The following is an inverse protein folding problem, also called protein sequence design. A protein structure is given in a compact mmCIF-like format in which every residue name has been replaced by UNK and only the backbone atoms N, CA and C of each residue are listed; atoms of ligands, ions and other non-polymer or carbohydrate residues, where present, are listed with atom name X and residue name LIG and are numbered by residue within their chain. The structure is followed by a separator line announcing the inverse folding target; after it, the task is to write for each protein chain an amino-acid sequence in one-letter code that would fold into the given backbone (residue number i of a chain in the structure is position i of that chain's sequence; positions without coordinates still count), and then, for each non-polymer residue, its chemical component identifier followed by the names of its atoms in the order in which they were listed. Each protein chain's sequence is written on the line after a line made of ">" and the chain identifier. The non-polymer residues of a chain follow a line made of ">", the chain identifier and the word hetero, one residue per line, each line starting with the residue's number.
data_IF_821851788948
#
_entry.id   IF_821851788948
#
_cell.length_a   1.000
_cell.length_b   1.000
_cell.length_c   1.000
_cell.angle_alpha   90.00
_cell.angle_beta   90.00
_cell.angle_gamma   90.00
#
_symmetry.space_group_name_H-M   'P 1'
#
loop_
_entity.id
_entity.type
_entity.pdbx_description
1 polymer ?
#
# COMPACT_ATOMS: atom_id res chain seq x y z
N UNK A 1 39.08 -20.75 -11.27
CA UNK A 1 37.98 -19.91 -11.15
C UNK A 1 37.61 -19.32 -10.09
N UNK A 2 37.93 -18.65 -9.08
CA UNK A 2 37.73 -18.34 -8.04
C UNK A 2 38.23 -17.22 -7.68
N UNK A 3 37.83 -15.86 -7.28
CA UNK A 3 38.64 -14.60 -7.00
C UNK A 3 37.98 -13.04 -7.38
N UNK A 4 36.77 -13.21 -7.66
CA UNK A 4 36.10 -12.10 -7.72
C UNK A 4 34.73 -11.50 -6.85
N UNK A 5 34.63 -12.54 -6.27
CA UNK A 5 33.58 -11.94 -5.07
C UNK A 5 33.71 -11.57 -3.23
N UNK A 6 34.96 -11.59 -3.39
CA UNK A 6 35.43 -10.54 -2.14
C UNK A 6 35.61 -9.29 -2.04
N UNK A 7 34.78 -8.18 -2.12
CA UNK A 7 34.90 -7.26 -1.69
C UNK A 7 33.94 -6.27 -2.63
N UNK A 8 32.64 -6.38 -2.13
CA UNK A 8 31.38 -5.51 -1.76
C UNK A 8 31.30 -5.27 -0.10
N UNK A 9 31.86 -3.99 0.06
CA UNK A 9 31.97 -3.27 1.40
C UNK A 9 31.35 -2.37 1.37
N UNK A 10 29.97 -2.40 2.24
CA UNK A 10 29.32 -1.60 2.42
C UNK A 10 29.54 -0.32 2.06
N UNK A 11 28.78 0.58 0.90
CA UNK A 11 28.69 1.64 0.96
C UNK A 11 27.39 2.13 1.19
N UNK A 12 27.40 2.86 2.40
CA UNK A 12 25.99 3.62 2.81
C UNK A 12 26.35 5.00 2.08
N UNK A 13 25.82 5.31 0.69
CA UNK A 13 25.64 6.51 0.61
C UNK A 13 24.85 7.28 1.32
N UNK A 14 25.12 8.03 2.47
CA UNK A 14 24.54 9.15 3.29
C UNK A 14 24.74 10.29 2.57
N UNK A 15 23.36 10.70 1.44
CA UNK A 15 23.65 11.75 0.75
C UNK A 15 22.62 12.76 2.04
N UNK A 16 23.83 13.77 2.42
CA UNK A 16 23.24 14.72 3.12
C UNK A 16 22.77 15.96 1.86
N UNK A 17 21.39 16.25 1.47
CA UNK A 17 21.40 17.42 0.68
C UNK A 17 21.41 18.40 1.82
N UNK A 18 22.84 19.06 1.61
CA UNK A 18 22.74 20.47 2.08
C UNK A 18 22.08 21.29 1.36
N UNK A 19 21.10 21.69 1.81
CA UNK A 19 19.87 22.73 1.39
C UNK A 19 20.46 24.15 2.13
N UNK A 20 21.41 24.57 1.63
CA UNK A 20 21.09 26.35 2.63
C UNK A 20 20.40 26.77 2.11
N UNK A 21 18.74 27.02 2.64
CA UNK A 21 17.73 27.88 2.75
C UNK A 21 18.26 29.08 3.35
N UNK A 22 18.54 29.81 2.43
CA UNK A 22 18.40 31.66 2.67
C UNK A 22 16.94 31.93 3.15
N UNK A 23 17.33 32.40 4.35
CA UNK A 23 16.51 33.06 5.18
C UNK A 23 15.89 34.69 4.86
N UNK A 24 14.77 34.86 4.32
CA UNK A 24 14.10 36.01 3.80
C UNK A 24 13.20 36.08 2.72
N UNK A 25 12.21 35.66 3.22
CA UNK A 25 10.68 36.29 3.11
C UNK A 25 9.34 35.16 3.89
N UNK A 26 8.57 35.73 4.52
CA UNK A 26 7.52 35.24 5.24
C UNK A 26 6.80 34.45 3.88
N UNK A 27 7.13 33.50 3.46
CA UNK A 27 6.51 32.92 2.29
C UNK A 27 5.14 32.37 2.85
N UNK A 28 3.95 33.46 2.95
CA UNK A 28 2.69 32.95 2.54
C UNK A 28 2.50 31.75 2.41
N UNK A 29 2.21 30.51 3.45
CA UNK A 29 2.00 29.09 2.62
C UNK A 29 0.45 29.37 2.18
N UNK A 30 0.60 28.97 1.12
CA UNK A 30 -0.81 28.84 0.04
C UNK A 30 -0.83 27.91 0.42
N UNK A 31 -2.55 27.51 0.68
CA UNK A 31 -3.42 26.39 0.68
C UNK A 31 -5.09 26.50 -0.05
N UNK A 32 -5.15 25.12 -0.28
CA UNK A 32 -5.55 24.75 -1.37
C UNK A 32 -7.45 24.71 -0.61
N UNK A 33 -8.55 25.64 -1.04
CA UNK A 33 -9.26 25.00 0.13
C UNK A 33 -10.52 24.74 -0.46
N UNK A 34 -10.18 24.14 -1.91
CA UNK A 34 -11.84 23.31 -2.94
C UNK A 34 -11.39 24.02 -3.86
N UNK A 35 -11.68 25.49 -3.93
CA UNK A 35 -12.11 25.65 -5.66
C UNK A 35 -11.37 27.12 -5.79
N UNK A 36 -10.78 27.38 -4.99
CA UNK A 36 -9.93 28.72 -4.48
C UNK A 36 -8.13 28.36 -3.84
N UNK A 37 -7.41 29.34 -3.85
CA UNK A 37 -6.08 29.23 -2.96
C UNK A 37 -5.86 30.64 -2.13
N UNK A 38 -5.87 30.23 -1.26
CA UNK A 38 -6.02 31.12 0.16
C UNK A 38 -4.52 31.10 1.07
N UNK A 39 -3.87 31.95 1.22
CA UNK A 39 -3.03 32.12 2.69
C UNK A 39 -3.12 31.63 3.84
N UNK A 40 -3.18 30.37 4.35
CA UNK A 40 -3.33 29.74 5.54
C UNK A 40 -3.56 30.75 6.12
N UNK A 41 -3.11 31.91 7.11
CA UNK A 41 -3.07 32.64 7.87
C UNK A 41 -4.54 33.38 7.59
N UNK A 42 -5.02 33.74 6.32
CA UNK A 42 -6.54 34.35 6.10
C UNK A 42 -7.47 33.35 6.02
N UNK A 43 -7.79 32.35 6.33
CA UNK A 43 -8.68 31.05 6.14
C UNK A 43 -9.08 30.59 7.83
N UNK A 44 -10.07 31.10 8.02
CA UNK A 44 -11.09 31.13 9.07
C UNK A 44 -11.57 29.45 9.64
N UNK A 45 -11.26 28.91 8.56
CA UNK A 45 -11.67 27.33 8.43
C UNK A 45 -10.88 26.31 8.99
N UNK A 46 -10.76 25.29 9.72
CA UNK A 46 -10.14 24.57 10.09
C UNK A 46 -9.60 23.71 9.45
N UNK A 47 -8.54 23.65 8.62
CA UNK A 47 -7.90 22.83 7.64
C UNK A 47 -6.77 22.43 8.30
N UNK A 48 -5.75 21.09 7.21
CA UNK A 48 -4.38 21.18 7.69
C UNK A 48 -4.18 20.75 6.30
N UNK A 49 -2.68 20.98 5.83
CA UNK A 49 -2.14 20.59 5.27
C UNK A 49 -1.04 20.18 4.81
N UNK A 50 -0.20 19.59 4.19
CA UNK A 50 1.09 18.65 4.14
C UNK A 50 1.49 18.60 2.43
N UNK A 51 3.33 18.73 2.16
CA UNK A 51 3.46 19.03 1.01
C UNK A 51 3.95 17.81 0.59
N UNK A 52 4.06 17.68 -0.58
CA UNK A 52 4.03 15.94 -1.49
C UNK A 52 5.74 15.90 -1.05
N UNK A 53 6.49 16.95 -0.90
CA UNK A 53 8.35 16.43 -0.69
C UNK A 53 7.85 16.05 0.76
N UNK A 54 7.25 16.31 1.97
CA UNK A 54 7.16 15.84 3.17
C UNK A 54 6.72 13.85 3.09
N UNK A 55 5.64 14.33 2.13
CA UNK A 55 5.28 12.67 2.04
C UNK A 55 6.40 11.84 1.38
N UNK A 56 7.16 12.17 0.12
CA UNK A 56 7.96 11.23 -0.51
C UNK A 56 9.37 10.82 0.33
N UNK A 57 9.55 11.59 1.36
CA UNK A 57 10.20 10.97 2.63
C UNK A 57 9.89 9.60 3.22
N UNK A 58 8.97 9.39 2.72
CA UNK A 58 7.85 8.41 3.77
C UNK A 58 8.45 6.94 2.41
N UNK A 59 9.70 5.91 3.11
CA UNK A 59 9.98 4.40 1.92
C UNK A 59 8.37 3.88 1.97
N UNK A 60 7.41 4.14 1.44
CA UNK A 60 6.45 3.16 2.11
C UNK A 60 5.43 3.15 -0.19
N UNK A 61 5.22 1.90 0.09
CA UNK A 61 4.02 1.81 -1.01
C UNK A 61 2.88 2.20 -1.11
N UNK A 62 2.19 2.82 -0.37
CA UNK A 62 0.71 2.92 -0.24
C UNK A 62 0.94 4.57 0.23
N UNK A 63 0.31 5.84 -0.54
CA UNK A 63 -0.13 7.81 -0.01
C UNK A 63 -0.29 6.68 1.35
N UNK A 64 -1.49 6.58 1.18
CA UNK A 64 -1.81 6.44 3.17
C UNK A 64 -1.45 6.41 3.86
N UNK A 65 -0.14 5.51 3.80
CA UNK A 65 0.67 5.22 4.88
C UNK A 65 1.38 6.57 5.32
N UNK A 66 1.84 7.25 4.27
CA UNK A 66 2.83 8.03 4.22
C UNK A 66 2.35 9.50 5.06
N UNK A 67 0.37 9.36 4.50
CA UNK A 67 -0.41 10.77 5.46
C UNK A 67 -0.60 10.10 7.07
N UNK A 68 -0.25 9.01 7.65
CA UNK A 68 -0.25 8.71 8.99
C UNK A 68 0.55 9.96 10.17
N UNK A 69 -0.16 10.72 10.86
CA UNK A 69 0.39 11.30 11.75
C UNK A 69 1.32 12.48 11.40
N UNK A 70 0.94 12.89 9.89
CA UNK A 70 1.14 14.08 9.40
C UNK A 70 -0.05 14.74 8.97
N UNK A 71 -1.04 14.72 8.93
CA UNK A 71 -2.57 15.93 9.26
C UNK A 71 -2.92 15.77 10.28
N UNK A 72 -3.09 16.42 11.20
CA UNK A 72 -3.14 16.82 12.37
C UNK A 72 -5.10 16.78 12.34
N UNK A 73 -5.94 15.82 13.09
CA UNK A 73 -7.60 15.31 12.77
C UNK A 73 -7.82 14.38 11.58
N UNK A 74 -6.66 13.73 10.85
CA UNK A 74 -7.07 12.63 10.21
C UNK A 74 -5.96 11.62 10.96
N UNK A 75 -6.80 10.15 10.75
CA UNK A 75 -6.88 8.94 11.16
C UNK A 75 -6.60 8.04 10.28
N UNK A 76 -5.42 7.79 10.18
CA UNK A 76 -5.16 6.02 9.40
C UNK A 76 -5.30 5.34 9.97
N UNK A 77 -6.07 4.20 9.19
CA UNK A 77 -6.01 2.77 10.03
C UNK A 77 -5.59 1.68 9.01
N UNK A 78 -4.41 1.17 9.31
CA UNK A 78 -3.93 -0.10 8.69
C UNK A 78 -3.98 -1.42 8.77
N UNK A 79 -5.21 -1.69 7.87
CA UNK A 79 -5.52 -2.85 8.05
C UNK A 79 -4.42 -3.92 7.35
N UNK A 80 -3.76 -4.08 6.56
CA UNK A 80 -2.81 -5.38 5.96
C UNK A 80 -2.07 -3.94 5.11
N UNK A 81 -0.46 -4.73 5.64
CA UNK A 81 0.91 -4.74 4.51
C UNK A 81 1.21 -5.63 3.79
N UNK A 82 0.37 -6.21 3.66
CA UNK A 82 0.25 -7.30 2.22
C UNK A 82 1.00 -6.37 0.63
N UNK A 83 1.58 -6.81 0.21
CA UNK A 83 2.13 -6.13 -1.21
C UNK A 83 0.71 -6.26 -2.04
N UNK A 84 0.40 -4.84 -2.44
CA UNK A 84 -0.67 -4.37 -3.21
C UNK A 84 -2.17 -5.03 -2.72
N UNK A 85 -2.50 -5.15 -1.45
CA UNK A 85 -3.30 -4.99 -0.51
C UNK A 85 -3.86 -3.80 -0.16
N UNK A 86 -4.93 -2.96 -0.18
CA UNK A 86 -5.33 -1.52 0.46
C UNK A 86 -6.43 -1.98 1.08
N UNK A 87 -5.85 -2.02 2.28
CA UNK A 87 -7.32 -2.24 3.36
C UNK A 87 -6.86 -1.12 4.52
N UNK A 88 -6.95 0.05 4.04
CA UNK A 88 -6.69 0.78 4.72
C UNK A 88 -7.88 1.77 5.20
N UNK A 89 -8.47 1.92 6.32
CA UNK A 89 -9.49 3.39 6.84
C UNK A 89 -9.02 4.42 7.21
N UNK A 90 -9.88 5.47 6.63
CA UNK A 90 -9.64 6.78 6.91
C UNK A 90 -11.19 7.69 7.55
N UNK A 91 -10.11 8.31 8.46
CA UNK A 91 -11.37 9.09 9.32
C UNK A 91 -11.08 10.46 9.52
N UNK A 92 -12.16 11.37 9.26
CA UNK A 92 -11.39 12.91 9.43
C UNK A 92 -12.40 13.10 11.23
N UNK A 93 -11.84 13.40 12.33
CA UNK A 93 -11.82 13.59 13.58
C UNK A 93 -12.93 12.50 14.53
N UNK A 94 -12.81 11.27 13.86
CA UNK A 94 -13.22 10.14 14.26
C UNK A 94 -14.53 9.64 12.94
N UNK A 95 -15.28 8.69 13.49
CA UNK A 95 -16.09 8.11 12.89
C UNK A 95 -17.58 9.52 12.94
N UNK A 96 -18.08 9.61 12.43
CA UNK A 96 -18.87 10.63 12.29
C UNK A 96 -20.16 9.91 12.06
N UNK A 97 -20.72 8.44 11.71
CA UNK A 97 -21.97 8.03 11.27
C UNK A 97 -22.08 6.62 11.54
N UNK A 98 -23.08 6.38 12.21
CA UNK A 98 -23.40 4.65 12.58
C UNK A 98 -23.46 3.92 11.10
N UNK A 99 -24.01 4.34 10.15
CA UNK A 99 -24.66 3.50 8.69
C UNK A 99 -24.07 4.57 8.06
N UNK A 100 -23.28 3.73 6.40
CA UNK A 100 -23.31 4.50 5.32
C UNK A 100 -21.65 4.55 5.54
N UNK A 101 -21.27 5.57 4.28
CA UNK A 101 -20.17 5.59 4.40
C UNK A 101 -19.34 6.83 5.60
N UNK A 102 -18.22 5.91 5.74
CA UNK A 102 -17.53 6.52 7.43
C UNK A 102 -16.58 8.02 6.79
N UNK A 103 -16.14 7.09 5.38
CA UNK A 103 -14.46 7.74 5.09
C UNK A 103 -14.59 9.24 4.18
N UNK A 104 -13.96 9.90 4.79
CA UNK A 104 -14.08 11.29 3.90
C UNK A 104 -14.11 11.29 2.30
N UNK A 105 -14.54 12.35 1.65
CA UNK A 105 -14.69 12.38 0.42
C UNK A 105 -13.25 12.98 0.03
N UNK A 106 -12.62 12.19 -1.46
CA UNK A 106 -11.61 12.41 -1.92
C UNK A 106 -11.73 13.29 -3.10
N UNK A 107 -10.96 14.10 -3.06
CA UNK A 107 -10.92 15.21 -4.41
C UNK A 107 -9.58 15.05 -4.59
N UNK A 108 -9.33 15.17 -6.44
CA UNK A 108 -8.07 14.86 -6.99
C UNK A 108 -8.47 15.97 -7.84
N UNK A 109 -6.76 16.67 -7.84
CA UNK A 109 -7.28 18.07 -8.70
C UNK A 109 -8.85 18.93 -9.11
N UNK A 110 -9.02 18.77 -8.07
CA UNK A 110 -10.75 19.66 -8.32
C UNK A 110 -11.89 18.63 -8.33
N UNK A 111 -11.64 17.05 -8.61
CA UNK A 111 -12.48 15.87 -8.99
C UNK A 111 -12.57 14.90 -8.06
N UNK A 112 -13.96 14.72 -7.95
CA UNK A 112 -14.38 13.94 -6.81
C UNK A 112 -14.04 12.68 -7.47
N UNK A 113 -13.40 11.82 -6.75
CA UNK A 113 -13.07 10.66 -7.17
C UNK A 113 -13.14 9.69 -6.28
N UNK A 114 -14.26 8.86 -6.08
CA UNK A 114 -14.39 7.52 -5.34
C UNK A 114 -14.96 6.46 -6.13
N UNK A 115 -14.50 5.19 -6.18
CA UNK A 115 -14.67 4.02 -6.92
C UNK A 115 -15.27 2.91 -5.28
N UNK A 116 -16.67 2.09 -5.89
CA UNK A 116 -17.08 1.28 -5.26
C UNK A 116 -16.38 0.01 -6.34
N UNK A 117 -15.98 -1.03 -5.75
CA UNK A 117 -15.63 -2.59 -6.39
C UNK A 117 -17.18 -3.00 -6.44
N UNK A 118 -17.15 -4.62 -6.90
CA UNK A 118 -18.39 -5.37 -6.77
C UNK A 118 -18.22 -5.73 -5.13
N UNK A 119 -17.09 -6.06 -4.42
CA UNK A 119 -17.19 -6.45 -3.38
C UNK A 119 -17.42 -5.41 -2.46
N UNK A 120 -18.00 -4.18 -2.42
CA UNK A 120 -17.79 -2.65 -1.70
C UNK A 120 -17.27 -2.48 -1.41
N UNK A 121 -15.86 -2.81 -1.27
CA UNK A 121 -14.68 -1.98 -0.77
C UNK A 121 -14.85 -0.31 -1.25
N UNK A 122 -14.47 0.86 -1.01
CA UNK A 122 -14.24 2.10 -1.57
C UNK A 122 -12.37 1.82 -1.96
N UNK A 123 -12.13 1.68 -3.39
CA UNK A 123 -11.20 2.16 -4.24
C UNK A 123 -11.17 2.92 -4.55
N UNK A 124 -10.14 3.90 -3.75
CA UNK A 124 -9.89 4.99 -4.04
C UNK A 124 -8.42 5.61 -4.95
N UNK A 125 -9.01 6.13 -6.14
CA UNK A 125 -7.77 6.55 -6.99
C UNK A 125 -6.46 7.10 -6.05
N UNK A 126 -6.84 7.40 -5.09
CA UNK A 126 -6.19 7.78 -3.88
C UNK A 126 -4.58 6.74 -3.63
N UNK A 127 -4.96 5.18 -3.34
CA UNK A 127 -3.97 3.77 -3.20
C UNK A 127 -3.27 4.25 -4.11
N UNK A 128 -3.46 4.72 -5.58
CA UNK A 128 -2.52 4.48 -6.30
C UNK A 128 -1.49 5.57 -7.29
N UNK A 129 -2.23 6.41 -6.05
CA UNK A 129 -1.18 7.49 -6.38
C UNK A 129 0.33 7.42 -5.59
N UNK A 130 1.17 7.80 -6.15
CA UNK A 130 2.45 8.15 -5.55
C UNK A 130 2.98 9.30 -4.93
N UNK A 131 3.56 9.51 -3.88
CA UNK A 131 3.58 10.75 -3.14
C UNK A 131 4.58 11.66 -3.62
N UNK A 132 5.79 11.20 -4.68
CA UNK A 132 6.50 11.54 -5.71
C UNK A 132 5.53 12.98 -6.66
N UNK A 133 4.22 12.45 -7.32
CA UNK A 133 3.45 13.17 -8.34
C UNK A 133 2.50 14.04 -7.04
N UNK A 134 2.57 14.19 -6.03
CA UNK A 134 1.94 14.99 -5.05
C UNK A 134 2.67 16.30 -4.81
N UNK A 135 1.71 17.43 -4.85
CA UNK A 135 2.28 18.68 -4.78
C UNK A 135 1.84 18.86 -2.75
N UNK A 136 0.46 18.75 -2.84
CA UNK A 136 -0.22 19.12 -1.57
C UNK A 136 -1.40 18.32 -1.50
N UNK A 137 -1.62 17.71 -0.07
CA UNK A 137 -2.63 17.28 0.68
C UNK A 137 -3.31 17.89 1.87
N UNK A 138 -4.33 18.97 1.27
CA UNK A 138 -5.04 19.37 2.51
C UNK A 138 -6.16 18.85 2.67
N UNK A 139 -6.32 18.70 3.85
CA UNK A 139 -7.50 18.16 5.12
C UNK A 139 -8.55 19.28 5.40
N UNK A 140 -9.93 18.84 4.73
CA UNK A 140 -10.94 20.33 5.18
C UNK A 140 -11.68 19.45 6.18
N UNK A 141 -12.11 19.92 7.59
CA UNK A 141 -12.60 19.16 8.98
C UNK A 141 -13.12 19.56 9.64
N UNK A 142 -14.11 21.15 9.10
CA UNK A 142 -15.25 21.67 9.13
C UNK A 142 -16.25 22.03 8.60
N UNK A 143 -17.31 22.44 8.65
CA UNK A 143 -18.77 22.42 8.06
C UNK A 143 -18.68 23.79 6.93
N UNK A 144 -17.79 24.88 7.59
CA UNK A 144 -18.08 25.69 6.60
C UNK A 144 -16.96 25.67 5.78
N UNK A 145 -15.51 25.18 5.66
CA UNK A 145 -14.31 24.68 4.65
C UNK A 145 -15.54 23.67 3.72
N UNK A 146 -16.14 22.41 4.02
CA UNK A 146 -16.95 21.62 3.33
C UNK A 146 -18.08 21.58 2.46
N UNK A 147 -18.68 22.58 3.07
CA UNK A 147 -19.87 23.04 2.30
C UNK A 147 -20.20 23.21 1.03
N UNK A 148 -18.74 23.38 0.42
CA UNK A 148 -19.02 23.27 -1.32
C UNK A 148 -19.25 22.30 -1.62
N UNK A 149 -18.67 20.97 -0.98
CA UNK A 149 -18.86 19.65 -1.17
C UNK A 149 -20.26 19.30 -0.98
N UNK A 150 -21.60 19.58 -0.68
CA UNK A 150 -22.50 19.53 -0.27
C UNK A 150 -22.80 18.52 0.90
N UNK A 151 -23.84 17.43 0.84
CA UNK A 151 -23.79 16.01 1.66
C UNK A 151 -22.26 14.92 1.35
N UNK A 152 -21.85 15.25 0.63
CA UNK A 152 -20.82 14.31 0.31
C UNK A 152 -19.37 14.38 0.82
N UNK A 153 -19.57 15.76 1.42
CA UNK A 153 -18.20 16.47 2.53
C UNK A 153 -19.05 16.39 3.73
N UNK A 154 -19.67 15.57 4.33
CA UNK A 154 -19.81 14.96 5.62
C UNK A 154 -19.30 14.63 6.86
N UNK A 155 -18.45 13.74 6.37
CA UNK A 155 -17.23 13.06 6.88
C UNK A 155 -16.07 13.44 6.63
N UNK A 156 -15.64 15.11 6.11
CA UNK A 156 -14.80 16.08 5.37
C UNK A 156 -14.32 15.62 4.42
N UNK A 157 -13.27 16.13 3.74
CA UNK A 157 -12.72 16.40 2.34
C UNK A 157 -11.23 16.51 2.17
N UNK A 158 -10.68 15.93 1.85
CA UNK A 158 -9.05 15.29 1.80
C UNK A 158 -8.91 15.61 -0.09
N UNK A 159 -8.72 17.25 -0.10
CA UNK A 159 -7.73 17.74 -1.50
C UNK A 159 -7.12 17.27 -1.51
N UNK A 160 -6.13 16.55 -3.10
CA UNK A 160 -5.17 16.15 -3.11
C UNK A 160 -5.06 17.29 -4.54
N UNK A 161 -3.53 17.25 -4.54
CA UNK A 161 -3.23 18.17 -5.67
C UNK A 161 -1.81 17.43 -6.19
N UNK A 162 -2.00 17.46 -7.66
CA UNK A 162 -0.44 17.08 -8.19
C UNK A 162 0.07 17.59 -8.59
N UNK A 163 1.21 17.78 -9.01
CA UNK A 163 2.52 18.75 -9.27
C UNK A 163 2.21 19.08 -10.73
N UNK A 164 1.81 20.48 -11.16
CA UNK A 164 2.55 20.74 -12.47
C UNK A 164 3.41 21.02 -12.67
N UNK A 165 3.79 21.69 -14.10
CA UNK A 165 4.86 22.33 -15.03
C UNK A 165 5.23 23.87 -14.09
N UNK A 166 6.41 24.13 -14.10
CA UNK A 166 6.31 25.63 -13.61
C UNK A 166 6.83 26.18 -14.78
N UNK A 167 7.08 27.68 -15.04
CA UNK A 167 7.97 28.58 -16.03
C UNK A 167 9.45 28.42 -15.99
N UNK A 168 10.08 27.29 -16.04
CA UNK A 168 11.28 27.57 -15.55
C UNK A 168 12.26 26.19 -16.99
N UNK A 169 13.47 26.10 -16.57
CA UNK A 169 14.14 25.64 -17.92
C UNK A 169 13.58 24.18 -17.34
N UNK A 170 14.06 22.76 -18.26
CA UNK A 170 13.62 21.65 -17.97
C UNK A 170 14.50 21.09 -17.16
N UNK A 171 14.03 20.92 -15.63
CA UNK A 171 14.18 20.48 -14.58
C UNK A 171 14.22 18.42 -14.99
N UNK A 172 15.20 17.90 -15.04
CA UNK A 172 14.83 16.16 -14.75
C UNK A 172 15.43 15.81 -13.13
N UNK A 173 14.60 15.00 -12.23
CA UNK A 173 14.80 14.14 -11.56
C UNK A 173 14.80 12.56 -11.36
N UNK A 174 16.00 11.83 -10.69
CA UNK A 174 15.94 10.95 -10.90
C UNK A 174 16.03 10.26 -9.57
N UNK A 175 15.14 9.34 -8.79
CA UNK A 175 15.47 8.75 -7.48
C UNK A 175 15.02 7.16 -7.76
N UNK A 176 15.92 6.96 -7.30
CA UNK A 176 16.38 5.30 -7.02
C UNK A 176 16.10 4.72 -5.65
N UNK A 177 15.50 4.27 -5.13
CA UNK A 177 15.37 3.49 -3.40
C UNK A 177 15.13 1.84 -3.44
N UNK A 178 16.16 1.22 -2.56
CA UNK A 178 15.90 -0.21 -2.05
C UNK A 178 16.04 -0.05 -0.97
N UNK A 179 14.66 -0.61 -0.39
CA UNK A 179 14.54 -0.82 0.99
C UNK A 179 14.08 -2.40 1.64
N UNK A 180 14.40 -3.17 2.90
CA UNK A 180 13.80 -3.85 3.44
C UNK A 180 13.07 -4.27 4.50
N UNK A 181 11.97 -4.70 4.39
CA UNK A 181 10.37 -5.15 5.03
C UNK A 181 10.85 -6.40 5.92
N UNK A 182 10.30 -5.51 7.54
CA UNK A 182 9.98 -6.70 8.72
C UNK A 182 9.18 -6.42 9.43
N UNK A 183 8.41 -7.96 9.87
CA UNK A 183 7.66 -7.64 10.68
C UNK A 183 7.87 -7.04 11.88
N UNK A 184 7.28 -5.77 12.32
CA UNK A 184 7.09 -4.83 13.36
C UNK A 184 7.17 -5.89 15.09
N UNK A 185 6.39 -6.67 14.87
CA UNK A 185 6.07 -8.42 15.84
C UNK A 185 5.89 -8.87 15.48
N UNK A 186 6.11 -10.05 15.68
CA UNK A 186 5.91 -11.52 15.44
C UNK A 186 5.29 -12.14 16.88
N UNK A 187 4.24 -12.84 16.43
CA UNK A 187 3.38 -14.04 17.81
C UNK A 187 4.44 -15.01 17.96
N UNK A 188 4.55 -15.03 19.33
CA UNK A 188 5.52 -16.86 19.77
C UNK A 188 4.68 -17.71 20.49
N UNK A 189 4.72 -18.38 19.42
CA UNK A 189 3.91 -19.89 19.75
C UNK A 189 4.63 -20.59 21.22
N UNK A 190 4.31 -21.81 21.49
CA UNK A 190 4.86 -22.52 22.09
C UNK A 190 5.53 -23.80 21.48
N UNK A 191 6.65 -24.35 21.95
CA UNK A 191 6.82 -25.11 21.21
C UNK A 191 5.93 -26.41 21.65
N UNK A 192 6.30 -27.50 21.22
CA UNK A 192 5.35 -28.96 21.24
C UNK A 192 5.34 -29.17 22.54
N UNK A 193 6.44 -29.63 23.38
CA UNK A 193 6.75 -30.32 24.82
C UNK A 193 5.60 -28.86 25.89
N UNK A 194 5.66 -27.88 25.89
CA UNK A 194 5.11 -26.85 26.34
C UNK A 194 4.05 -26.91 25.58
N UNK A 195 3.16 -26.94 24.83
CA UNK A 195 2.07 -27.48 24.18
C UNK A 195 1.23 -28.28 24.19
N UNK A 196 1.60 -29.37 24.66
CA UNK A 196 1.50 -30.62 24.97
C UNK A 196 1.25 -30.46 26.31
N UNK A 197 2.29 -29.83 27.23
CA UNK A 197 1.95 -29.80 28.72
C UNK A 197 0.64 -28.93 29.24
N UNK A 198 0.22 -27.94 28.84
CA UNK A 198 -0.56 -27.12 28.35
C UNK A 198 -1.96 -27.48 27.82
N UNK A 199 -1.98 -28.52 27.27
CA UNK A 199 -3.11 -29.29 26.43
C UNK A 199 -3.75 -30.57 27.17
N UNK A 200 -2.31 -30.84 27.80
CA UNK A 200 -3.03 -31.90 28.92
C UNK A 200 -3.42 -31.22 30.65
N UNK A 201 -2.99 -30.43 30.56
CA UNK A 201 -3.68 -29.44 31.72
C UNK A 201 -5.06 -29.77 31.55
N UNK A 202 -5.77 -28.64 30.55
CA UNK A 202 -6.89 -28.27 30.54
C UNK A 202 -7.85 -29.38 29.36
N UNK A 203 -6.97 -30.58 29.15
CA UNK A 203 -7.74 -31.54 28.65
C UNK A 203 -8.51 -31.89 30.30
N UNK A 204 -7.36 -32.71 30.84
CA UNK A 204 -7.40 -33.33 32.29
C UNK A 204 -8.50 -32.23 33.53
N UNK A 205 -8.48 -30.93 33.15
CA UNK A 205 -9.80 -30.20 34.00
C UNK A 205 -10.83 -30.64 33.66
N UNK A 206 -10.97 -30.35 32.32
CA UNK A 206 -12.25 -31.55 32.01
C UNK A 206 -13.06 -33.05 31.48
N UNK A 207 -11.58 -34.03 31.95
CA UNK A 207 -11.26 -35.50 31.87
C UNK A 207 -11.15 -35.61 33.10
N UNK A 208 -11.15 -35.09 34.46
CA UNK A 208 -11.07 -35.55 35.49
C UNK A 208 -9.69 -36.44 35.77
N UNK A 209 -8.82 -35.31 35.63
CA UNK A 209 -7.53 -35.35 35.56
C UNK A 209 -6.74 -36.28 33.86
N UNK A 210 -7.12 -36.88 33.65
CA UNK A 210 -6.88 -37.62 32.40
C UNK A 210 -5.67 -36.63 31.54
N UNK A 211 -4.81 -37.66 31.25
CA UNK A 211 -3.67 -37.21 30.30
C UNK A 211 -4.15 -37.39 28.99
N UNK A 212 -3.98 -36.47 27.80
CA UNK A 212 -3.91 -36.65 26.47
C UNK A 212 -2.44 -37.13 25.86
N UNK A 213 -1.56 -36.49 26.50
CA UNK A 213 -0.22 -37.08 26.05
C UNK A 213 0.46 -37.67 27.21
N UNK A 214 0.73 -38.80 26.86
CA UNK A 214 1.70 -39.61 28.04
C UNK A 214 2.99 -39.14 28.01
N UNK A 215 3.29 -39.67 29.23
CA UNK A 215 4.97 -39.11 29.71
C UNK A 215 5.62 -39.68 28.83
N UNK A 216 5.10 -40.71 27.63
CA UNK A 216 6.52 -40.81 26.48
C UNK A 216 6.81 -39.86 25.64
N UNK A 217 5.22 -39.75 24.78
CA UNK A 217 4.99 -38.62 23.99
C UNK A 217 5.88 -37.04 24.61
N UNK A 218 5.61 -36.69 26.19
CA UNK A 218 6.56 -35.37 26.59
C UNK A 218 7.87 -35.47 26.90
N UNK A 219 8.61 -36.91 27.06
CA UNK A 219 10.06 -36.82 26.97
C UNK A 219 10.49 -36.94 25.56
N UNK A 220 9.71 -37.73 24.71
CA UNK A 220 10.34 -36.98 23.16
C UNK A 220 10.64 -35.91 23.11
N UNK A 221 9.00 -35.17 23.08
CA UNK A 221 8.89 -33.74 22.43
C UNK A 221 10.28 -33.15 23.63
N UNK A 222 10.56 -32.87 24.76
CA UNK A 222 11.31 -32.25 25.77
C UNK A 222 12.81 -32.57 24.99
N UNK A 223 13.16 -34.38 24.48
CA UNK A 223 14.32 -34.48 24.12
C UNK A 223 14.63 -34.36 22.84
N UNK A 224 14.04 -34.09 21.97
CA UNK A 224 13.62 -34.00 20.77
C UNK A 224 14.03 -35.18 19.71
N UNK A 225 13.22 -36.44 20.08
CA UNK A 225 13.94 -37.95 19.92
C UNK A 225 14.05 -38.45 18.54
N UNK A 226 12.65 -38.17 18.18
CA UNK A 226 12.37 -38.52 16.23
C UNK A 226 11.23 -37.19 16.06
N UNK A 227 11.85 -35.99 15.59
CA UNK A 227 11.09 -35.07 14.53
C UNK A 227 10.07 -35.59 13.56
N UNK A 228 9.81 -37.02 13.37
CA UNK A 228 8.88 -37.72 12.52
C UNK A 228 7.16 -37.68 13.50
N UNK A 229 7.71 -38.29 14.52
CA UNK A 229 6.48 -39.22 15.31
C UNK A 229 5.96 -38.08 16.55
N UNK A 230 7.44 -37.42 16.73
CA UNK A 230 7.17 -36.00 17.46
C UNK A 230 7.81 -34.97 17.28
N UNK A 231 6.82 -34.26 16.00
CA UNK A 231 7.42 -32.69 15.35
C UNK A 231 7.32 -31.78 16.77
N UNK A 232 8.47 -30.70 16.33
CA UNK A 232 8.43 -29.66 17.08
C UNK A 232 8.52 -28.38 16.13
N UNK A 233 7.47 -28.02 15.36
CA UNK A 233 7.59 -26.93 14.21
C UNK A 233 7.34 -25.69 14.34
N UNK A 234 8.06 -24.77 14.29
CA UNK A 234 7.86 -23.74 14.05
C UNK A 234 7.34 -23.18 13.10
N UNK A 235 6.03 -23.07 12.72
CA UNK A 235 5.13 -22.75 11.47
C UNK A 235 5.48 -21.22 10.75
N UNK A 236 5.95 -20.44 11.59
CA UNK A 236 6.08 -19.37 11.38
C UNK A 236 7.32 -18.68 10.28
N UNK A 237 8.74 -19.46 11.05
CA UNK A 237 10.08 -19.79 10.88
C UNK A 237 9.90 -20.52 9.52
N UNK A 238 9.42 -21.29 9.34
CA UNK A 238 9.24 -22.33 7.82
C UNK A 238 8.43 -21.70 6.63
N UNK A 239 7.48 -21.05 7.14
CA UNK A 239 6.54 -20.41 6.46
C UNK A 239 7.22 -19.24 5.48
N UNK A 240 7.64 -18.43 6.51
CA UNK A 240 7.83 -16.81 6.42
C UNK A 240 9.58 -16.43 6.40
N UNK A 241 9.51 -15.35 5.74
CA UNK A 241 11.42 -14.94 5.74
C UNK A 241 11.17 -13.98 6.19
N UNK A 242 12.43 -13.60 7.28
CA UNK A 242 12.67 -12.60 7.89
C UNK A 242 12.75 -11.04 7.28
N UNK A 243 12.76 -10.90 6.35
CA UNK A 243 13.26 -9.80 5.44
C UNK A 243 12.29 -9.51 4.40
N UNK A 244 11.43 -8.80 3.46
CA UNK A 244 11.05 -8.39 1.91
C UNK A 244 11.69 -7.27 1.55
N UNK A 245 11.70 -7.84 0.57
CA UNK A 245 12.60 -6.39 -0.48
C UNK A 245 11.17 -5.54 -0.73
N UNK A 246 11.76 -4.31 -1.23
CA UNK A 246 11.06 -3.34 -1.84
C UNK A 246 12.27 -2.21 -2.31
N UNK A 247 11.39 -2.04 -3.87
CA UNK A 247 12.39 -1.01 -4.53
C UNK A 247 11.61 0.02 -5.33
N UNK A 248 11.97 1.29 -5.45
CA UNK A 248 11.18 2.04 -5.90
C UNK A 248 12.46 3.20 -6.92
N UNK A 249 11.68 3.30 -8.29
CA UNK A 249 12.46 4.13 -9.55
C UNK A 249 11.37 4.86 -9.97
N UNK A 250 12.11 5.98 -9.86
CA UNK A 250 11.39 7.45 -10.24
C UNK A 250 11.92 8.31 -11.67
N UNK A 251 11.65 8.75 -12.67
CA UNK A 251 12.09 10.18 -13.05
C UNK A 251 10.93 11.33 -13.74
N UNK A 252 11.50 11.92 -12.95
CA UNK A 252 10.11 13.04 -13.47
C UNK A 252 11.15 14.40 -14.52
N UNK A 253 10.27 14.64 -15.40
CA UNK A 253 10.91 15.96 -15.96
C UNK A 253 9.51 16.95 -15.90
N UNK A 254 9.84 18.30 -15.39
CA UNK A 254 9.37 19.45 -15.06
C UNK A 254 9.59 20.49 -15.56
N UNK A 255 8.84 21.95 -16.42
CA UNK A 255 9.60 22.98 -16.59
C UNK A 255 8.37 23.50 -17.95
N UNK A 256 8.59 24.69 -18.62
CA UNK A 256 7.68 25.14 -19.45
C UNK A 256 8.29 26.57 -19.91
N UNK A 257 7.27 27.08 -20.34
CA UNK A 257 7.32 28.63 -20.57
C UNK A 257 6.01 29.46 -20.46
N UNK A 258 5.97 30.64 -20.75
CA UNK A 258 4.70 31.12 -20.53
C UNK A 258 3.92 30.55 -21.45
N UNK A 259 3.70 29.93 -22.73
CA UNK A 259 2.57 29.00 -23.58
C UNK A 259 2.28 27.36 -23.12
N UNK A 260 3.42 26.79 -22.73
CA UNK A 260 3.25 25.84 -22.11
C UNK A 260 3.88 25.53 -20.97
N UNK A 261 3.81 24.67 -19.70
CA UNK A 261 3.67 24.42 -18.65
C UNK A 261 3.88 22.76 -18.86
N UNK A 262 4.85 21.65 -17.78
CA UNK A 262 4.37 20.34 -18.06
C UNK A 262 5.19 19.79 -16.83
N UNK A 263 4.34 18.75 -15.96
CA UNK A 263 4.67 17.85 -15.17
C UNK A 263 4.81 16.14 -15.79
N UNK A 264 5.96 15.56 -15.67
CA UNK A 264 5.71 14.35 -16.21
C UNK A 264 6.49 13.32 -15.57
N UNK A 265 5.79 12.45 -14.76
CA UNK A 265 6.84 11.18 -13.89
C UNK A 265 6.27 9.95 -14.47
N UNK A 266 7.26 8.78 -14.56
CA UNK A 266 7.05 7.75 -14.99
C UNK A 266 8.06 6.95 -12.93
N UNK A 267 6.80 6.27 -12.61
CA UNK A 267 7.72 5.21 -11.59
C UNK A 267 7.40 3.90 -11.57
N UNK A 268 8.14 3.52 -11.17
CA UNK A 268 8.33 1.92 -10.78
C UNK A 268 8.24 1.61 -9.41
N UNK A 269 7.10 0.87 -8.87
CA UNK A 269 7.15 0.19 -7.65
C UNK A 269 7.32 -1.22 -7.20
N UNK A 270 8.26 -2.28 -6.94
CA UNK A 270 8.64 -3.32 -7.07
C UNK A 270 8.28 -3.98 -5.46
N UNK A 271 7.55 -5.27 -4.30
CA UNK A 271 7.67 -5.59 -3.43
C UNK A 271 6.93 -7.18 -3.60
N UNK A 272 8.05 -7.56 -3.04
CA UNK A 272 8.21 -9.18 -2.57
C UNK A 272 7.54 -10.12 -1.76
N UNK A 273 6.93 -9.27 -0.76
CA UNK A 273 6.06 -10.00 0.65
C UNK A 273 7.25 -10.38 1.36
N UNK A 274 6.90 -11.45 2.30
CA UNK A 274 7.37 -12.45 3.05
C UNK A 274 7.30 -13.48 3.21
N UNK A 275 6.52 -14.33 2.13
CA UNK A 275 6.49 -15.60 2.25
C UNK A 275 7.60 -16.16 1.42
N UNK A 276 8.26 -17.11 1.83
CA UNK A 276 9.25 -18.36 1.87
C UNK A 276 8.99 -18.12 0.36
N UNK A 277 10.36 -18.20 -0.75
CA UNK A 277 10.22 -18.19 -2.31
C UNK A 277 9.50 -19.64 -2.48
N UNK A 278 8.64 -19.97 -3.69
CA UNK A 278 8.37 -21.11 -3.78
C UNK A 278 9.85 -21.73 -4.94
N UNK A 279 10.80 -21.08 -5.60
CA UNK A 279 11.76 -21.28 -5.80
C UNK A 279 12.45 -22.51 -5.26
N UNK A 280 12.84 -22.01 -4.04
CA UNK A 280 13.60 -22.58 -2.79
C UNK A 280 13.02 -24.16 -2.29
N UNK A 281 11.36 -24.25 -2.23
CA UNK A 281 10.76 -25.21 -2.38
C UNK A 281 10.22 -26.18 -3.58
N UNK A 282 10.20 -25.92 -4.53
CA UNK A 282 9.82 -26.47 -5.92
C UNK A 282 10.05 -25.90 -7.14
N UNK A 283 9.76 -26.76 -8.34
CA UNK A 283 10.68 -26.26 -9.60
C UNK A 283 9.13 -24.90 -10.36
N UNK A 284 8.12 -24.65 -8.94
CA UNK A 284 6.99 -23.89 -9.44
C UNK A 284 7.22 -22.45 -9.07
N UNK A 285 6.96 -21.43 -9.74
CA UNK A 285 7.31 -19.80 -9.30
C UNK A 285 5.77 -19.56 -9.03
N UNK A 286 5.25 -19.42 -8.21
CA UNK A 286 4.74 -18.64 -7.36
C UNK A 286 4.63 -17.67 -6.24
N UNK A 287 5.95 -16.92 -6.43
CA UNK A 287 6.36 -16.30 -4.73
C UNK A 287 4.94 -15.23 -5.23
N UNK A 288 4.78 -14.65 -4.24
CA UNK A 288 4.29 -13.63 -3.62
C UNK A 288 5.31 -12.24 -4.33
N UNK A 289 4.50 -11.39 -5.09
CA UNK A 289 5.39 -10.16 -5.41
C UNK A 289 3.96 -9.36 -5.97
N UNK A 290 4.32 -8.12 -5.80
CA UNK A 290 3.30 -6.83 -6.28
C UNK A 290 4.64 -5.79 -7.33
N UNK A 291 3.81 -5.29 -8.31
CA UNK A 291 4.78 -4.30 -9.49
C UNK A 291 3.81 -3.72 -9.82
N UNK A 292 4.01 -2.31 -9.72
CA UNK A 292 3.04 -1.21 -9.93
C UNK A 292 3.76 -0.20 -11.01
N UNK A 293 3.49 0.48 -11.83
CA UNK A 293 4.24 1.11 -12.81
C UNK A 293 2.90 2.35 -13.00
N UNK A 294 3.16 3.68 -12.75
CA UNK A 294 2.89 4.80 -12.37
C UNK A 294 3.23 5.74 -13.56
N UNK A 295 2.04 6.29 -14.58
CA UNK A 295 2.57 7.22 -15.21
C UNK A 295 1.93 8.22 -14.80
N UNK A 296 2.49 9.77 -14.62
CA UNK A 296 1.47 10.95 -14.62
C UNK A 296 1.83 11.78 -15.40
N UNK A 297 0.95 12.67 -16.24
CA UNK A 297 1.46 13.80 -17.26
C UNK A 297 0.42 15.14 -17.12
N UNK A 298 0.59 16.35 -16.72
CA UNK A 298 -0.23 17.35 -16.53
C UNK A 298 0.61 18.40 -17.20
N UNK A 299 -0.60 18.98 -17.99
CA UNK A 299 0.08 20.08 -19.03
C UNK A 299 -0.84 21.34 -18.40
N UNK A 300 0.01 22.72 -18.67
CA UNK A 300 -1.09 23.66 -18.44
C UNK A 300 -0.78 24.79 -20.06
N UNK A 301 -1.74 24.67 -20.70
CA UNK A 301 -1.68 25.19 -22.51
C UNK A 301 -2.07 26.44 -22.19
N UNK A 302 -1.43 27.87 -22.23
CA UNK A 302 -2.59 28.40 -22.60
C UNK A 302 -2.70 28.92 -24.08
N UNK A 303 -3.57 28.72 -24.37
CA UNK A 303 -4.24 28.72 -26.12
C UNK A 303 -4.13 30.10 -26.60
N UNK A 304 -4.64 30.80 -25.91
CA UNK A 304 -4.26 32.45 -26.00
C UNK A 304 -4.56 33.17 -24.70
N UNK A 305 -4.52 34.76 -25.00
CA UNK A 305 -4.15 35.47 -23.79
C UNK A 305 -5.24 35.32 -22.57
N UNK A 306 -6.33 34.74 -23.51
CA UNK A 306 -7.97 34.44 -22.73
C UNK A 306 -8.19 33.21 -22.24
N UNK A 307 -7.81 32.27 -22.81
CA UNK A 307 -7.73 30.92 -23.29
C UNK A 307 -7.10 29.68 -22.45
N UNK A 308 -7.22 29.08 -21.57
CA UNK A 308 -6.42 28.33 -21.38
C UNK A 308 -7.04 27.16 -20.58
N UNK A 309 -6.12 25.83 -20.89
CA UNK A 309 -6.65 24.63 -21.00
C UNK A 309 -5.79 23.96 -20.22
N UNK A 310 -5.91 22.84 -18.95
CA UNK A 310 -5.37 22.54 -18.07
C UNK A 310 -5.33 20.68 -18.41
N UNK A 311 -4.32 19.91 -18.53
CA UNK A 311 -4.67 18.44 -19.26
C UNK A 311 -3.87 18.00 -17.75
N UNK A 312 -4.51 16.75 -17.59
CA UNK A 312 -4.20 15.42 -16.94
C UNK A 312 -4.31 14.77 -17.23
N UNK A 313 -3.47 13.97 -17.53
CA UNK A 313 -3.55 12.12 -17.28
C UNK A 313 -2.63 11.45 -16.50
N UNK A 314 -3.55 10.83 -15.90
CA UNK A 314 -2.59 9.76 -14.83
C UNK A 314 -2.39 8.28 -15.25
N UNK A 315 -1.58 7.29 -15.26
CA UNK A 315 -2.00 5.87 -15.13
C UNK A 315 -1.47 5.09 -14.09
N UNK A 316 -2.28 4.13 -14.04
CA UNK A 316 -1.79 3.07 -12.47
C UNK A 316 -1.20 1.70 -13.16
N UNK A 317 -0.78 0.52 -13.63
CA UNK A 317 -0.83 -0.69 -13.39
C UNK A 317 0.08 -1.36 -12.83
N UNK A 318 -1.38 -1.92 -12.15
CA UNK A 318 -0.99 -3.05 -11.19
C UNK A 318 -0.70 -4.31 -11.70
N UNK A 319 0.66 -5.54 -11.18
CA UNK A 319 0.58 -6.92 -11.57
C UNK A 319 0.43 -7.40 -10.05
N UNK A 320 -0.11 -7.98 -9.33
CA UNK A 320 0.19 -8.48 -8.17
C UNK A 320 -0.12 -10.57 -8.70
N UNK A 321 0.54 -11.07 -7.71
CA UNK A 321 1.31 -12.51 -7.51
C UNK A 321 0.74 -13.07 -6.32
N UNK A 322 0.07 -13.78 -5.71
CA UNK A 322 -0.05 -14.53 -4.28
C UNK A 322 0.12 -16.17 -4.78
N UNK A 323 0.74 -16.93 -3.21
CA UNK A 323 0.87 -18.35 -3.58
C UNK A 323 -1.10 -18.71 -3.43
N UNK A 324 -1.15 -20.00 -4.19
CA UNK A 324 -2.52 -20.20 -4.69
C UNK A 324 -3.00 -20.79 -3.22
N UNK A 325 -4.55 -20.63 -2.78
CA UNK A 325 -5.08 -21.22 -1.78
C UNK A 325 -6.31 -21.78 -1.92
N UNK A 326 -7.43 -21.94 -1.29
CA UNK A 326 -8.61 -23.09 -1.43
C UNK A 326 -9.75 -21.91 -2.15
N UNK A 327 -10.01 -20.79 -2.16
CA UNK A 327 -10.53 -19.79 -2.35
C UNK A 327 -9.91 -18.53 -3.19
N UNK A 328 -10.96 -18.24 -4.18
CA UNK A 328 -10.49 -17.18 -5.04
C UNK A 328 -10.47 -15.85 -4.25
N UNK A 329 -9.69 -15.24 -3.96
CA UNK A 329 -9.51 -13.69 -3.71
C UNK A 329 -9.03 -13.35 -1.83
N UNK A 330 -9.06 -14.81 -1.22
CA UNK A 330 -8.97 -15.07 0.34
C UNK A 330 -7.31 -15.78 0.53
N UNK A 331 -6.70 -15.64 -0.38
CA UNK A 331 -5.52 -17.00 -0.21
C UNK A 331 -4.33 -16.71 0.53
N UNK A 332 -4.41 -15.38 1.23
CA UNK A 332 -3.04 -14.75 2.11
C UNK A 332 -3.91 -14.75 3.66
N UNK A 333 -5.24 -14.33 3.77
CA UNK A 333 -5.55 -14.43 5.29
C UNK A 333 -5.92 -16.02 5.65
N UNK A 334 -6.56 -16.54 4.28
CA UNK A 334 -6.63 -18.37 5.16
C UNK A 334 -5.33 -18.58 5.46
N UNK A 335 -4.05 -18.81 4.19
CA UNK A 335 -3.14 -19.20 4.80
C UNK A 335 -2.13 -18.46 6.26
N UNK A 336 -2.64 -17.25 6.46
CA UNK A 336 -1.96 -16.81 7.62
C UNK A 336 -2.71 -17.35 8.81
N UNK A 337 -4.14 -17.72 8.83
CA UNK A 337 -5.07 -17.81 9.80
C UNK A 337 -4.71 -19.42 10.09
N UNK A 338 -4.02 -20.37 8.84
CA UNK A 338 -3.63 -21.53 9.14
C UNK A 338 -1.89 -21.73 9.74
N UNK A 339 -1.61 -20.89 9.53
CA UNK A 339 0.03 -20.82 9.95
C UNK A 339 -0.44 -20.84 11.85
N UNK A 340 -1.35 -19.35 12.49
CA UNK A 340 -1.92 -19.30 13.16
C UNK A 340 -2.76 -20.34 14.24
N UNK A 341 -3.20 -21.04 13.75
CA UNK A 341 -3.81 -22.32 14.21
C UNK A 341 -3.31 -23.80 14.59
N UNK A 342 -2.13 -23.75 13.43
CA UNK A 342 -1.77 -25.37 13.35
C UNK A 342 -1.00 -25.66 14.72
N UNK A 343 -1.15 -26.82 15.28
CA UNK A 343 -0.08 -26.74 16.38
C UNK A 343 1.43 -27.04 16.25
N UNK A 344 2.37 -27.32 17.26
CA UNK A 344 3.88 -27.21 16.53
C UNK A 344 3.57 -28.76 16.52
N UNK A 345 3.43 -29.61 16.96
CA UNK A 345 2.97 -30.71 17.10
C UNK A 345 2.45 -32.08 16.26
N UNK A 346 1.66 -31.23 14.86
CA UNK A 346 0.71 -31.71 14.56
C UNK A 346 1.52 -32.63 13.44
N UNK A 347 2.46 -32.24 12.58
CA UNK A 347 2.76 -33.51 11.77
C UNK A 347 4.18 -32.74 11.78
N UNK A 348 5.60 -33.32 10.85
CA UNK A 348 6.42 -32.91 10.25
C UNK A 348 6.07 -32.37 9.32
N UNK A 349 7.30 -31.13 8.46
CA UNK A 349 7.17 -30.37 7.73
C UNK A 349 7.30 -30.66 6.72
N UNK A 350 7.86 -31.99 6.53
CA UNK A 350 8.16 -33.53 5.59
C UNK A 350 8.17 -34.48 5.87
N UNK A 351 7.84 -35.44 5.50
CA UNK A 351 7.85 -36.99 6.49
C UNK A 351 9.36 -37.79 5.64
N UNK A 352 9.63 -38.54 6.36
CA UNK A 352 10.74 -39.25 6.06
C UNK A 352 10.88 -39.77 4.55
N UNK A 353 10.22 -40.12 3.63
CA UNK A 353 9.86 -40.00 2.35
C UNK A 353 10.15 -38.72 1.22
N UNK A 354 10.22 -37.63 2.04
CA UNK A 354 10.43 -36.35 1.76
C UNK A 354 8.86 -35.68 1.06
N UNK A 355 7.47 -36.63 1.34
CA UNK A 355 6.23 -35.94 1.05
C UNK A 355 5.89 -34.83 2.16
N UNK A 356 5.25 -34.20 1.50
CA UNK A 356 4.57 -32.86 2.41
C UNK A 356 3.83 -33.67 3.70
N UNK A 357 4.37 -32.89 4.97
CA UNK A 357 3.44 -33.31 6.08
C UNK A 357 2.34 -33.38 6.42
N UNK A 358 1.16 -33.50 6.91
CA UNK A 358 -0.58 -33.28 7.02
C UNK A 358 -0.82 -34.13 7.62
N UNK A 359 -2.46 -33.66 7.79
CA UNK A 359 -3.37 -34.65 8.27
C UNK A 359 -4.67 -34.22 7.77
N UNK A 360 -5.63 -35.26 8.32
CA UNK A 360 -7.02 -35.37 7.85
C UNK A 360 -7.19 -33.68 8.00
N UNK A 361 -6.98 -33.25 8.99
CA UNK A 361 -7.69 -32.15 9.90
C UNK A 361 -6.97 -30.69 9.29
N UNK A 362 -5.76 -30.92 8.98
CA UNK A 362 -4.80 -29.74 8.60
C UNK A 362 -3.94 -29.90 7.51
N UNK A 363 -4.09 -28.95 6.49
CA UNK A 363 -2.92 -29.18 5.63
C UNK A 363 -1.65 -28.02 5.64
N UNK A 364 -0.64 -28.47 5.45
CA UNK A 364 0.68 -27.97 5.50
C UNK A 364 0.48 -26.51 4.83
N UNK A 365 0.81 -25.64 5.42
CA UNK A 365 0.99 -23.91 5.06
C UNK A 365 2.08 -23.85 4.35
N UNK A 366 3.18 -24.82 4.41
CA UNK A 366 4.37 -24.55 3.15
C UNK A 366 4.32 -24.88 1.81
N UNK A 367 3.74 -26.43 1.85
CA UNK A 367 3.37 -27.51 0.81
C UNK A 367 2.11 -26.59 -0.34
N UNK A 368 0.79 -25.33 0.46
CA UNK A 368 0.50 -24.71 0.23
C UNK A 368 0.99 -23.43 -0.66
N UNK A 369 2.08 -22.70 -0.03
CA UNK A 369 2.88 -21.94 -0.30
C UNK A 369 3.65 -22.40 -2.09
N UNK A 370 3.97 -23.72 -1.76
CA UNK A 370 4.93 -24.58 -3.00
C UNK A 370 3.99 -24.95 -3.77
N UNK A 371 2.87 -25.71 -4.05
CA UNK A 371 2.55 -26.81 -4.90
C UNK A 371 1.25 -26.33 -4.97
N UNK A 372 0.02 -25.16 -4.41
CA UNK A 372 -1.39 -24.67 -4.74
C UNK A 372 -1.66 -24.26 -6.51
N UNK A 373 -0.20 -23.90 -6.64
CA UNK A 373 0.07 -22.59 -8.01
C UNK A 373 0.01 -21.24 -6.89
N UNK A 374 -0.78 -20.23 -8.37
CA UNK A 374 -0.91 -18.84 -7.58
C UNK A 374 -2.46 -18.29 -8.19
N UNK A 375 -2.60 -17.34 -7.34
CA UNK A 375 -3.63 -16.02 -7.77
C UNK A 375 -2.62 -14.73 -8.37
N UNK A 376 -3.64 -14.81 -9.41
CA UNK A 376 -2.71 -13.09 -10.05
C UNK A 376 -3.82 -12.64 -10.27
N UNK A 377 -3.21 -11.22 -9.94
CA UNK A 377 -4.18 -10.17 -10.19
C UNK A 377 -3.95 -8.83 -10.64
N UNK A 378 -4.26 -8.40 -12.18
CA UNK A 378 -3.76 -7.55 -12.76
C UNK A 378 -4.96 -6.17 -13.07
N UNK A 379 -4.27 -5.00 -12.23
CA UNK A 379 -5.25 -3.82 -12.56
C UNK A 379 -4.75 -2.91 -13.50
N UNK A 380 -5.59 -1.86 -14.16
CA UNK A 380 -5.35 -0.65 -14.76
C UNK A 380 -6.11 0.33 -14.46
N UNK A 381 -5.38 1.41 -13.98
CA UNK A 381 -6.51 2.40 -13.98
C UNK A 381 -5.78 3.62 -14.70
N UNK A 382 -6.73 4.51 -15.25
CA UNK A 382 -6.91 5.40 -16.30
C UNK A 382 -7.80 6.82 -16.20
N UNK A 383 -6.77 7.51 -15.19
CA UNK A 383 -7.46 8.85 -15.18
C UNK A 383 -6.98 10.25 -16.21
N UNK A 384 -8.00 10.66 -16.71
CA UNK A 384 -7.64 11.67 -17.77
C UNK A 384 -9.12 12.82 -17.43
N UNK A 385 -8.31 14.33 -17.35
CA UNK A 385 -8.56 15.28 -16.86
C UNK A 385 -8.99 16.22 -18.47
N UNK A 386 -9.66 17.18 -18.36
CA UNK A 386 -9.50 18.50 -19.43
C UNK A 386 -10.58 19.48 -19.04
N UNK A 387 -9.34 20.76 -18.49
CA UNK A 387 -10.42 22.08 -17.26
C UNK A 387 -9.62 22.81 -18.64
N UNK A 388 -11.24 23.48 -19.04
CA UNK A 388 -10.86 24.94 -20.05
C UNK A 388 -10.99 25.90 -18.76
N UNK A 389 -10.41 26.94 -19.08
CA UNK A 389 -10.56 28.47 -18.45
C UNK A 389 -10.54 29.51 -19.36
N UNK A 390 -11.68 30.42 -19.71
CA UNK A 390 -11.62 31.59 -20.43
C UNK A 390 -11.82 32.79 -19.69
N UNK A 391 -10.96 34.07 -19.81
CA UNK A 391 -11.09 34.70 -19.01
C UNK A 391 -12.16 35.78 -19.76
N UNK A 392 -13.01 36.68 -19.15
CA UNK A 392 -14.18 37.45 -19.37
C UNK A 392 -14.33 38.73 -19.44
N UNK A 393 -12.59 39.52 -19.00
CA UNK A 393 -12.16 40.98 -18.96
C UNK A 393 -12.93 41.47 -19.73
N UNK A 394 -13.32 41.35 -21.25
CA UNK A 394 -13.94 42.49 -21.70
C UNK A 394 -15.24 42.84 -21.23
N UNK A 395 -16.41 41.75 -20.84
CA UNK A 395 -16.89 41.86 -20.16
C UNK A 395 -17.10 42.31 -18.65
N UNK A 396 -16.48 41.72 -17.81
CA UNK A 396 -16.09 42.27 -15.91
C UNK A 396 -14.74 42.25 -15.81
N UNK A 397 -14.02 42.81 -15.80
CA UNK A 397 -12.25 42.46 -14.92
C UNK A 397 -12.78 41.83 -13.99
N UNK A 398 -11.85 40.46 -14.51
CA UNK A 398 -11.73 39.64 -13.00
C UNK A 398 -12.86 38.79 -13.01
N UNK A 399 -13.65 38.21 -14.24
CA UNK A 399 -15.10 37.56 -14.41
C UNK A 399 -14.08 36.68 -15.21
N UNK A 400 -13.78 35.30 -14.97
CA UNK A 400 -13.83 33.91 -15.62
C UNK A 400 -14.73 32.94 -16.11
N UNK A 401 -14.80 31.95 -16.79
CA UNK A 401 -15.43 30.78 -17.16
C UNK A 401 -14.80 29.53 -16.82
N UNK A 402 -15.03 28.31 -16.57
CA UNK A 402 -14.45 27.24 -16.41
C UNK A 402 -15.30 26.25 -16.41
N UNK A 403 -14.51 25.24 -17.55
CA UNK A 403 -15.64 24.08 -17.59
C UNK A 403 -14.59 22.77 -17.41
N UNK A 404 -14.82 22.13 -17.27
CA UNK A 404 -14.38 21.00 -16.77
C UNK A 404 -15.17 19.51 -17.17
N UNK A 405 -13.77 18.62 -17.98
CA UNK A 405 -14.39 16.85 -17.88
C UNK A 405 -13.84 15.94 -17.07
N UNK A 406 -13.47 15.28 -17.14
CA UNK A 406 -12.80 13.93 -16.63
C UNK A 406 -13.04 12.51 -17.10
N UNK A 407 -12.54 11.72 -17.09
CA UNK A 407 -12.88 10.33 -17.58
C UNK A 407 -11.96 9.51 -16.82
N UNK A 408 -12.49 8.52 -16.36
CA UNK A 408 -11.89 7.13 -15.32
C UNK A 408 -12.27 6.08 -15.87
N UNK A 409 -11.58 5.19 -15.99
CA UNK A 409 -11.62 3.86 -16.13
C UNK A 409 -10.53 3.43 -15.87
N UNK A 410 -11.30 1.99 -14.82
CA UNK A 410 -10.63 0.78 -14.25
C UNK A 410 -10.99 -0.33 -14.87
N UNK A 411 -10.01 -1.18 -14.95
CA UNK A 411 -9.90 -2.74 -15.47
C UNK A 411 -9.33 -3.64 -14.31
N UNK A 412 -10.21 -4.66 -13.53
CA UNK A 412 -9.46 -5.50 -12.71
C UNK A 412 -9.51 -6.76 -13.33
N UNK A 413 -8.91 -7.88 -13.68
CA UNK A 413 -8.93 -9.37 -14.18
C UNK A 413 -7.93 -9.78 -13.00
N UNK A 414 -8.49 -11.15 -13.10
CA UNK A 414 -7.82 -12.30 -12.37
C UNK A 414 -7.74 -13.35 -12.72
N UNK A 415 -6.25 -14.04 -12.64
CA UNK A 415 -6.35 -15.29 -13.19
C UNK A 415 -5.47 -16.52 -11.72
N UNK A 416 -6.24 -17.65 -11.59
CA UNK A 416 -6.23 -18.07 -11.03
C UNK A 416 -5.86 -19.87 -11.32
N UNK A 417 -4.64 -20.49 -10.84
CA UNK A 417 -4.13 -21.81 -11.47
C UNK A 417 -3.99 -22.46 -10.00
N UNK A 418 -4.76 -23.49 -9.78
CA UNK A 418 -4.64 -24.63 -8.61
C UNK A 418 -4.56 -25.41 -9.04
N UNK A 419 -3.71 -25.99 -7.98
CA UNK A 419 -3.21 -27.37 -8.00
C UNK A 419 -3.25 -28.42 -7.01
N UNK A 420 -3.92 -29.79 -6.88
CA UNK A 420 -3.58 -30.46 -5.75
C UNK A 420 -2.21 -31.02 -5.64
N UNK A 421 -1.84 -30.94 -4.14
CA UNK A 421 -0.54 -31.70 -3.95
C UNK A 421 -0.74 -33.14 -3.08
N UNK A 422 -0.01 -34.14 -3.04
CA UNK A 422 0.00 -35.51 -2.39
C UNK A 422 0.95 -35.25 -1.04
#
# INVERSE_FOLDING_TARGET
>A
MNSIFKHITSFVFLAIPVSMSAAGDSLSVKTHIGYDVQDEYKTSSAISSVRGDELAKSFTPNLLNSLAGRLPGLTVGQGSDEPGVIDNSLFIRGMGTFQGLKEPLIVIDGFVTQYTDADGYLRTLLSQLMPEEIESVTLLKDASATAIYGLRGANGVLLINTKRGTNSPLKINFTAQVGFQQPTKMPKFLNSYDYANLYNEAYGYVNGGAQYYGTEALDAYKNGTDKYLYPDVDWYDETLRKTAEMYKVGLNFQGGNDVVKYFVLLNYLGNSGLMKRTEDLSDKTSNQRYNRYNVRSNMDVNISKNLSAHITLGIAIEDKITPGGTDAGKNTDDLFNRIQSLPPNSFPVRNPNNSWGGSSNWSNPLANIAERGYWRQNSRNINSALKLTEKLDMLLPGLSISDAISFNSYYLGYSNRYANYE
#
